data_IF_475119662152
#
_entry.id   IF_475119662152
#
_cell.length_a   1.000
_cell.length_b   1.000
_cell.length_c   1.000
_cell.angle_alpha   90.00
_cell.angle_beta   90.00
_cell.angle_gamma   90.00
#
_symmetry.space_group_name_H-M   'P 1'
#
loop_
_entity.id
_entity.type
_entity.pdbx_description
1 polymer ?
#
# COMPACT_ATOMS: atom_id res chain seq x y z
N UNK A 1 12.94 25.30 6.55
CA UNK A 1 11.58 24.55 6.41
C UNK A 1 11.80 23.33 5.72
N UNK A 2 11.45 22.12 6.49
CA UNK A 2 11.12 20.90 6.32
C UNK A 2 10.46 20.24 5.02
N UNK A 3 10.82 20.09 3.27
CA UNK A 3 9.84 19.89 2.49
C UNK A 3 9.36 18.15 3.21
N UNK A 4 10.38 16.95 3.02
CA UNK A 4 10.48 15.76 2.88
C UNK A 4 10.84 15.21 4.23
N UNK A 5 10.23 14.37 4.54
CA UNK A 5 10.38 13.44 6.38
C UNK A 5 10.64 11.70 5.70
N UNK A 6 11.30 11.76 5.38
CA UNK A 6 11.69 9.82 4.63
C UNK A 6 11.47 9.31 6.69
N UNK A 7 10.60 8.52 6.78
CA UNK A 7 10.22 7.38 7.66
C UNK A 7 10.55 6.14 7.32
N UNK A 8 11.72 5.32 8.09
CA UNK A 8 12.19 4.24 8.32
C UNK A 8 11.79 3.54 10.00
N UNK A 9 11.07 2.65 9.31
CA UNK A 9 10.92 1.41 10.55
C UNK A 9 11.58 0.55 10.44
N UNK A 10 12.99 0.11 12.04
CA UNK A 10 13.66 -0.56 12.01
C UNK A 10 13.31 -1.68 13.40
N UNK A 11 13.45 -3.14 13.05
CA UNK A 11 13.03 -4.22 13.59
C UNK A 11 13.85 -5.35 13.15
N UNK A 12 14.67 -5.85 13.28
CA UNK A 12 15.31 -7.01 12.75
C UNK A 12 16.16 -7.10 11.06
N UNK A 13 16.57 -5.81 11.34
CA UNK A 13 17.12 -5.71 9.73
C UNK A 13 18.85 -5.73 10.11
N UNK A 14 19.77 -5.99 10.95
CA UNK A 14 21.15 -5.68 10.58
C UNK A 14 21.85 -6.05 9.03
N UNK A 15 21.06 -6.75 8.60
CA UNK A 15 21.86 -7.30 6.96
C UNK A 15 21.56 -6.32 5.84
N UNK A 16 20.60 -4.49 6.14
CA UNK A 16 20.18 -4.40 5.07
C UNK A 16 20.10 -3.17 5.81
N UNK A 17 19.55 -2.54 6.87
CA UNK A 17 19.69 -1.01 7.15
C UNK A 17 20.90 -0.54 6.78
N UNK A 18 22.20 -0.97 6.84
CA UNK A 18 23.14 0.41 6.46
C UNK A 18 23.11 0.80 4.69
N UNK A 19 22.74 0.10 3.86
CA UNK A 19 22.76 -0.18 2.20
C UNK A 19 21.16 1.15 2.20
N UNK A 20 20.11 0.67 3.29
CA UNK A 20 19.00 0.94 3.09
C UNK A 20 19.39 2.98 3.41
N UNK A 21 19.82 2.97 4.67
CA UNK A 21 20.15 4.11 5.68
C UNK A 21 21.23 5.22 4.37
N UNK A 22 22.15 4.22 3.82
CA UNK A 22 23.08 5.04 2.85
C UNK A 22 22.39 6.07 1.82
N UNK A 23 21.41 5.27 1.44
CA UNK A 23 20.45 5.50 -0.01
C UNK A 23 20.10 6.50 0.11
N UNK A 24 19.73 6.87 1.44
CA UNK A 24 18.83 8.27 2.01
C UNK A 24 20.04 8.96 2.15
N UNK A 25 21.03 8.96 2.63
CA UNK A 25 22.30 9.82 2.92
C UNK A 25 23.06 10.22 1.36
N UNK A 26 22.88 9.38 0.83
CA UNK A 26 22.94 9.64 -0.96
C UNK A 26 21.77 10.54 -1.89
N UNK A 27 21.22 11.21 -1.24
CA UNK A 27 19.88 11.54 -2.22
C UNK A 27 20.53 12.94 -2.62
N UNK A 28 20.48 13.07 -4.15
CA UNK A 28 20.88 14.38 -4.87
C UNK A 28 19.79 15.27 -4.72
N UNK A 29 18.90 15.47 -3.86
CA UNK A 29 17.77 16.83 -3.67
C UNK A 29 18.74 17.19 -2.09
N UNK A 30 18.25 18.23 -1.95
CA UNK A 30 18.79 19.19 -1.37
C UNK A 30 18.83 18.46 0.58
N UNK A 31 19.44 18.57 1.17
CA UNK A 31 19.12 17.80 2.29
C UNK A 31 18.98 18.82 3.66
N UNK A 32 18.93 19.84 3.64
CA UNK A 32 18.96 21.07 4.19
C UNK A 32 16.94 21.03 4.44
N UNK A 33 16.77 20.48 3.18
CA UNK A 33 15.08 20.18 2.92
C UNK A 33 14.14 18.97 3.06
N UNK A 34 15.49 17.99 4.08
CA UNK A 34 15.04 16.59 4.23
C UNK A 34 15.33 16.16 5.81
N UNK A 35 14.31 15.37 6.31
CA UNK A 35 14.33 15.09 7.79
C UNK A 35 14.81 13.37 7.44
N UNK A 36 14.96 12.70 8.21
CA UNK A 36 15.15 11.32 8.52
C UNK A 36 14.84 11.06 10.01
N UNK A 37 13.49 10.52 9.66
CA UNK A 37 12.94 10.23 11.39
C UNK A 37 12.58 7.76 11.38
N UNK A 38 13.92 8.19 11.78
CA UNK A 38 14.13 6.02 12.53
C UNK A 38 13.46 5.86 13.60
N UNK A 39 12.83 4.68 13.22
CA UNK A 39 11.59 4.43 14.22
C UNK A 39 12.17 2.96 14.95
N UNK A 40 12.60 3.01 15.71
CA UNK A 40 13.05 1.84 16.36
C UNK A 40 12.20 1.01 17.19
N UNK A 41 11.62 -0.15 16.64
CA UNK A 41 10.68 -1.11 16.87
C UNK A 41 11.06 -1.98 18.08
N UNK A 42 12.06 -1.51 19.13
CA UNK A 42 12.69 -2.45 20.25
C UNK A 42 13.19 -3.27 19.58
N UNK A 43 14.31 -2.92 18.26
CA UNK A 43 14.88 -4.23 17.55
C UNK A 43 15.90 -5.04 18.44
N UNK A 44 15.96 -6.52 18.54
CA UNK A 44 16.93 -7.49 19.21
C UNK A 44 17.94 -7.02 18.47
N UNK A 45 18.64 -6.85 17.40
CA UNK A 45 19.57 -7.20 16.71
C UNK A 45 20.42 -6.21 16.77
N UNK A 46 21.61 -6.17 15.75
CA UNK A 46 22.28 -4.69 16.17
C UNK A 46 22.30 -3.40 14.94
N UNK A 47 21.24 -3.76 14.53
CA UNK A 47 20.73 -2.45 13.18
C UNK A 47 20.46 -1.29 14.04
N UNK A 48 20.19 -0.87 15.23
CA UNK A 48 20.76 0.43 15.78
C UNK A 48 21.80 0.64 16.20
N UNK A 49 22.80 -0.08 16.35
CA UNK A 49 24.42 -0.25 16.09
C UNK A 49 24.84 0.73 14.98
N UNK A 50 24.62 -0.10 13.95
CA UNK A 50 24.89 0.45 12.61
C UNK A 50 24.56 1.84 11.95
N UNK A 51 23.13 2.06 12.64
CA UNK A 51 22.29 3.68 12.58
C UNK A 51 22.69 4.39 12.87
N UNK A 52 23.45 4.10 14.65
CA UNK A 52 24.67 5.70 15.04
C UNK A 52 25.58 5.44 14.52
N UNK A 53 26.37 4.56 13.97
CA UNK A 53 27.48 4.82 13.95
C UNK A 53 27.70 5.75 12.22
N UNK A 54 26.53 5.50 11.34
CA UNK A 54 26.39 5.82 10.08
C UNK A 54 26.11 7.23 10.53
N UNK A 55 24.79 7.89 11.27
CA UNK A 55 24.57 9.20 11.49
C UNK A 55 25.52 9.87 11.96
N UNK A 56 26.66 9.18 12.95
CA UNK A 56 27.68 10.21 13.85
C UNK A 56 28.78 10.36 12.84
N UNK A 57 29.19 9.46 11.49
CA UNK A 57 29.81 10.02 10.21
C UNK A 57 29.35 11.07 9.90
N UNK A 58 27.97 11.00 9.40
CA UNK A 58 27.22 12.28 8.25
C UNK A 58 27.58 13.44 9.12
N UNK A 59 28.56 13.99 7.48
CA UNK A 59 28.89 15.64 8.48
C UNK A 59 27.57 16.70 6.95
N UNK A 60 26.68 16.27 6.38
CA UNK A 60 26.15 17.02 5.75
C UNK A 60 24.25 17.81 6.64
N UNK A 61 23.50 18.35 6.02
CA UNK A 61 22.57 19.36 6.21
C UNK A 61 21.03 18.32 6.69
N UNK A 62 20.94 17.05 6.42
CA UNK A 62 19.96 16.49 6.65
C UNK A 62 19.88 16.25 7.73
N UNK A 63 18.31 16.17 8.46
CA UNK A 63 18.49 16.18 9.86
C UNK A 63 18.13 14.82 10.37
N UNK A 64 18.46 14.30 11.07
CA UNK A 64 17.94 13.01 11.85
C UNK A 64 17.43 12.86 13.08
N UNK A 65 15.81 12.65 13.50
CA UNK A 65 15.43 11.98 14.47
C UNK A 65 15.25 10.41 14.54
N UNK A 66 16.14 9.92 15.95
CA UNK A 66 15.56 8.83 16.21
C UNK A 66 14.35 8.05 17.09
N UNK A 67 13.37 7.61 17.70
CA UNK A 67 12.60 7.52 18.50
C UNK A 67 12.57 6.07 18.70
N UNK A 68 12.81 5.57 19.89
CA UNK A 68 12.69 4.03 20.21
C UNK A 68 11.60 3.91 20.97
N UNK A 69 10.68 2.95 20.33
CA UNK A 69 9.44 1.99 21.10
C UNK A 69 9.66 1.56 22.25
N UNK A 70 8.90 1.03 23.60
CA UNK A 70 9.71 0.82 24.45
C UNK A 70 9.43 -0.82 24.59
N UNK A 71 8.60 -1.45 23.40
CA UNK A 71 8.48 -2.76 23.13
C UNK A 71 8.06 -3.41 21.55
N UNK A 72 8.34 -4.04 21.08
CA UNK A 72 7.98 -4.39 19.34
C UNK A 72 6.24 -4.21 19.53
N UNK A 73 5.86 -3.45 18.79
CA UNK A 73 4.67 -2.50 18.60
C UNK A 73 4.05 -2.67 16.94
N UNK A 74 5.08 -3.06 16.05
CA UNK A 74 5.24 -3.56 14.51
C UNK A 74 4.64 -2.59 14.06
N UNK A 75 4.71 -2.99 12.30
CA UNK A 75 5.67 -1.78 11.40
C UNK A 75 4.14 -0.74 11.46
N UNK A 76 2.87 -0.88 11.49
CA UNK A 76 1.84 0.21 11.28
C UNK A 76 2.20 0.91 12.70
N UNK A 77 2.72 0.64 13.90
CA UNK A 77 2.75 2.07 14.90
C UNK A 77 4.26 1.89 14.59
N UNK A 78 5.03 2.18 13.77
CA UNK A 78 6.10 2.56 13.45
C UNK A 78 6.02 3.63 12.54
N UNK A 79 5.53 3.42 11.44
CA UNK A 79 4.82 4.53 10.21
C UNK A 79 4.04 5.87 11.12
N UNK A 80 3.25 5.23 12.44
CA UNK A 80 2.31 6.23 12.66
C UNK A 80 3.00 6.76 13.80
N UNK A 81 3.88 6.35 14.34
CA UNK A 81 5.09 7.29 15.26
C UNK A 81 5.82 8.39 14.48
N UNK A 82 6.61 7.90 12.80
CA UNK A 82 6.98 8.33 12.33
C UNK A 82 6.25 9.54 11.76
N UNK A 83 4.97 9.66 11.25
CA UNK A 83 3.87 10.65 10.62
C UNK A 83 3.98 11.35 12.10
N UNK A 84 3.57 10.87 13.14
CA UNK A 84 3.73 11.82 14.28
C UNK A 84 4.52 13.11 14.74
N UNK A 85 5.80 12.61 14.23
CA UNK A 85 7.08 13.66 15.03
C UNK A 85 7.45 14.18 13.66
N UNK A 86 6.64 13.88 12.65
CA UNK A 86 7.08 14.67 11.06
C UNK A 86 6.87 15.84 10.68
N UNK A 87 7.89 17.19 10.36
CA UNK A 87 7.81 18.16 10.49
C UNK A 87 7.42 18.54 8.28
N UNK A 88 8.08 18.13 7.93
CA UNK A 88 7.79 17.94 6.32
C UNK A 88 7.07 18.04 6.12
N UNK A 89 6.52 18.72 4.52
CA UNK A 89 5.05 19.02 3.66
C UNK A 89 4.93 17.39 3.45
N UNK A 90 6.27 16.78 2.49
CA UNK A 90 5.55 15.31 2.43
C UNK A 90 6.38 14.28 3.69
N UNK A 91 5.20 13.04 3.25
CA UNK A 91 5.84 12.36 4.12
C UNK A 91 6.17 11.32 2.92
N UNK A 92 7.35 10.37 3.26
CA UNK A 92 7.79 9.62 2.31
C UNK A 92 8.41 7.83 3.29
N UNK A 93 7.88 6.82 2.69
CA UNK A 93 7.96 5.70 3.45
C UNK A 93 9.47 4.50 2.88
N UNK A 94 10.11 4.21 3.56
CA UNK A 94 10.92 3.40 3.12
C UNK A 94 10.83 2.40 4.37
N UNK A 95 10.94 0.98 3.45
CA UNK A 95 11.30 -0.54 4.33
C UNK A 95 12.83 -0.25 4.25
N UNK A 96 13.07 -0.87 5.70
CA UNK A 96 14.45 -0.69 6.43
C UNK A 96 15.30 -1.66 5.50
N UNK A 97 14.72 -2.75 4.90
CA UNK A 97 15.05 -4.32 4.04
C UNK A 97 15.57 -3.58 2.56
N UNK A 98 14.38 -2.32 2.22
CA UNK A 98 15.01 -2.29 0.77
C UNK A 98 16.00 -0.89 0.71
N UNK A 99 16.14 0.06 -0.42
CA UNK A 99 16.67 1.16 -0.73
C UNK A 99 16.14 1.88 -2.02
N UNK A 100 16.55 3.36 -2.10
CA UNK A 100 15.97 4.31 -2.81
C UNK A 100 17.07 4.30 -4.06
N UNK A 101 16.94 5.08 -4.89
CA UNK A 101 17.47 5.34 -6.12
C UNK A 101 18.54 6.92 -5.50
N UNK A 102 19.56 7.31 -5.96
CA UNK A 102 20.43 8.07 -5.69
C UNK A 102 19.72 9.44 -5.74
N UNK A 103 18.65 9.72 -6.81
CA UNK A 103 17.88 10.84 -7.29
C UNK A 103 16.33 10.55 -7.18
N UNK A 104 15.89 9.70 -6.23
CA UNK A 104 14.58 9.23 -5.96
C UNK A 104 13.78 10.32 -5.57
N UNK A 105 14.27 11.10 -4.54
CA UNK A 105 13.67 12.40 -4.17
C UNK A 105 13.73 13.34 -5.10
N UNK A 106 14.37 13.85 -5.52
CA UNK A 106 14.55 14.95 -6.87
C UNK A 106 14.10 14.57 -7.64
N UNK A 107 13.45 13.52 -8.29
CA UNK A 107 12.74 13.20 -9.74
C UNK A 107 11.41 13.22 -8.96
N UNK A 108 10.63 13.07 -7.65
CA UNK A 108 9.67 13.07 -7.20
C UNK A 108 9.08 14.34 -6.60
N UNK A 109 9.90 15.13 -5.88
CA UNK A 109 10.07 16.34 -6.00
C UNK A 109 9.86 17.20 -7.14
N UNK A 110 10.82 17.06 -8.18
CA UNK A 110 10.39 17.58 -9.74
C UNK A 110 9.13 17.61 -10.60
N UNK A 111 8.36 16.01 -10.20
CA UNK A 111 7.49 15.68 -10.55
C UNK A 111 6.22 16.64 -9.72
N UNK A 112 6.17 17.12 -8.29
CA UNK A 112 5.31 17.90 -7.75
C UNK A 112 5.62 18.96 -8.42
N UNK A 113 6.81 19.41 -8.35
CA UNK A 113 7.33 21.44 -8.84
C UNK A 113 6.64 21.39 -10.61
N UNK A 114 6.17 20.45 -11.14
CA UNK A 114 5.37 20.76 -12.51
C UNK A 114 3.95 20.52 -11.91
N UNK A 115 3.33 19.85 -11.10
CA UNK A 115 1.96 19.50 -10.49
C UNK A 115 1.54 20.26 -9.40
N UNK A 116 1.90 21.61 -8.84
CA UNK A 116 1.71 21.69 -7.60
C UNK A 116 0.53 21.28 -6.74
N UNK A 117 -0.62 20.77 -7.44
CA UNK A 117 -1.83 20.61 -7.26
C UNK A 117 -2.40 19.40 -6.69
N UNK A 118 -0.51 18.43 -7.40
CA UNK A 118 -0.56 16.52 -6.76
C UNK A 118 -0.77 17.17 -5.05
N UNK A 119 -1.66 15.82 -4.48
CA UNK A 119 -1.26 15.22 -3.45
C UNK A 119 -0.02 13.83 -3.35
N UNK A 120 -0.58 13.74 -4.02
CA UNK A 120 0.34 12.15 -3.80
C UNK A 120 1.41 12.11 -5.31
N UNK A 121 2.60 12.15 -5.51
CA UNK A 121 3.20 11.92 -6.72
C UNK A 121 4.31 9.98 -6.02
N UNK A 122 3.97 9.12 -7.28
CA UNK A 122 4.41 8.33 -6.95
C UNK A 122 5.75 7.81 -7.95
N UNK A 123 6.75 7.37 -7.71
CA UNK A 123 7.67 6.37 -8.71
C UNK A 123 7.58 5.32 -9.15
N UNK A 124 8.26 4.86 -9.65
CA UNK A 124 8.51 3.31 -10.21
C UNK A 124 9.32 2.45 -9.10
N UNK A 125 9.36 1.03 -9.19
CA UNK A 125 10.01 0.74 -8.50
C UNK A 125 10.39 -0.89 -9.19
N UNK A 126 11.73 -1.46 -9.10
CA UNK A 126 12.20 -2.77 -9.73
C UNK A 126 11.97 -3.58 -8.53
N UNK A 127 11.20 -4.73 -9.18
CA UNK A 127 11.60 -5.89 -7.85
C UNK A 127 12.02 -6.76 -8.29
N UNK A 128 13.05 -7.10 -6.92
CA UNK A 128 13.93 -8.10 -7.30
C UNK A 128 13.54 -9.81 -7.38
N UNK A 129 12.40 -9.68 -6.79
CA UNK A 129 11.71 -11.28 -6.78
C UNK A 129 11.47 -11.84 -7.78
N UNK A 130 10.74 -10.64 -8.34
CA UNK A 130 10.03 -10.98 -9.69
C UNK A 130 11.08 -10.32 -11.24
N UNK A 131 12.18 -9.72 -10.96
CA UNK A 131 13.25 -8.94 -11.66
C UNK A 131 12.31 -8.35 -13.34
N UNK A 132 11.76 -7.49 -12.61
CA UNK A 132 11.12 -6.43 -13.15
C UNK A 132 10.68 -5.13 -12.60
N UNK A 133 10.20 -3.83 -13.14
CA UNK A 133 9.53 -2.53 -12.73
C UNK A 133 8.39 -3.19 -12.60
N UNK A 134 7.62 -2.33 -11.41
CA UNK A 134 6.40 -2.92 -11.20
C UNK A 134 5.50 -1.92 -12.23
N UNK A 135 5.97 -0.87 -13.16
CA UNK A 135 4.84 -0.14 -14.01
C UNK A 135 5.98 -0.88 -15.24
N UNK A 136 4.39 -0.81 -16.39
CA UNK A 136 5.84 -0.70 -17.76
C UNK A 136 4.86 0.15 -18.59
N UNK A 137 4.87 1.19 -18.24
CA UNK A 137 4.83 3.08 -18.87
C UNK A 137 5.88 3.57 -19.04
N UNK A 138 6.23 4.42 -20.07
CA UNK A 138 7.56 5.26 -20.64
C UNK A 138 6.77 7.08 -20.33
N UNK A 139 6.29 6.90 -19.94
CA UNK A 139 5.07 8.61 -19.77
C UNK A 139 4.70 9.13 -18.23
N UNK A 140 4.75 10.01 -17.61
CA UNK A 140 3.81 9.85 -16.02
C UNK A 140 2.70 10.08 -16.46
N UNK A 141 1.91 10.13 -15.81
CA UNK A 141 0.19 9.24 -15.57
C UNK A 141 -0.15 10.40 -14.12
N UNK A 142 -1.13 10.86 -14.89
CA UNK A 142 -2.38 12.01 -14.02
C UNK A 142 -3.53 11.36 -13.97
N UNK A 143 -3.60 11.38 -12.38
CA UNK A 143 -5.18 10.81 -11.90
C UNK A 143 -5.89 11.98 -11.04
N UNK A 144 -6.83 12.19 -11.64
CA UNK A 144 -7.71 13.22 -10.69
C UNK A 144 -8.81 12.90 -10.45
N UNK A 145 -9.66 11.48 -11.05
CA UNK A 145 -10.74 10.70 -10.88
C UNK A 145 -10.02 9.32 -9.91
N UNK A 146 -9.81 9.29 -8.93
CA UNK A 146 -9.40 8.18 -7.86
C UNK A 146 -9.80 6.81 -7.87
N UNK A 147 -11.38 7.16 -8.55
CA UNK A 147 -12.11 5.75 -9.17
C UNK A 147 -10.54 5.16 -10.34
N UNK A 148 -9.93 5.33 -10.72
CA UNK A 148 -9.00 5.41 -11.93
C UNK A 148 -7.97 4.47 -11.31
N UNK A 149 -7.68 5.09 -10.00
CA UNK A 149 -6.05 4.16 -9.65
C UNK A 149 -6.83 3.06 -9.26
N UNK A 150 -7.76 2.44 -8.96
CA UNK A 150 -8.05 0.95 -8.52
C UNK A 150 -8.66 0.41 -9.24
N UNK A 151 -8.26 0.53 -11.19
CA UNK A 151 -8.40 -0.14 -12.28
C UNK A 151 -7.08 -0.65 -12.48
N UNK A 152 -7.26 -1.87 -12.55
CA UNK A 152 -5.58 -2.63 -13.02
C UNK A 152 -4.31 -2.51 -12.48
N UNK A 153 -3.38 -2.34 -13.21
CA UNK A 153 -2.52 -1.95 -12.69
C UNK A 153 -1.49 -0.65 -12.51
N UNK A 154 -2.30 0.11 -12.53
CA UNK A 154 -2.20 1.48 -12.36
C UNK A 154 -1.65 2.00 -11.20
N UNK A 155 -1.85 1.33 -9.88
CA UNK A 155 -1.42 1.41 -8.69
C UNK A 155 -0.51 0.40 -8.09
N UNK A 156 0.65 0.70 -7.00
CA UNK A 156 1.35 -0.43 -6.13
C UNK A 156 0.59 -0.19 -5.47
N UNK A 157 0.26 -1.31 -4.54
CA UNK A 157 -0.60 -1.22 -3.35
C UNK A 157 0.50 -1.43 -1.93
N UNK A 158 1.37 -0.37 -1.86
CA UNK A 158 2.34 -0.30 -1.00
C UNK A 158 2.48 1.27 -0.10
N UNK A 159 3.02 1.34 0.64
CA UNK A 159 3.14 2.46 1.48
C UNK A 159 4.50 3.35 1.69
N UNK A 160 5.13 2.36 0.86
CA UNK A 160 6.61 3.13 0.05
C UNK A 160 6.50 3.75 -1.06
N UNK A 161 7.77 4.14 -1.81
CA UNK A 161 7.76 5.25 -2.52
C UNK A 161 7.19 5.93 -3.15
N UNK A 162 6.39 6.66 -2.40
CA UNK A 162 5.30 7.51 -2.59
C UNK A 162 5.71 9.17 -1.60
N UNK A 163 5.71 10.52 -2.44
CA UNK A 163 5.70 11.30 -1.50
C UNK A 163 4.19 11.75 -0.98
N UNK A 164 3.28 11.76 -0.33
CA UNK A 164 2.38 12.25 0.51
C UNK A 164 2.00 13.55 1.12
N UNK A 165 1.30 14.70 0.40
CA UNK A 165 0.88 15.59 1.20
C UNK A 165 0.50 15.07 2.70
N UNK A 166 1.41 15.43 3.77
CA UNK A 166 1.20 16.09 4.95
C UNK A 166 -0.58 15.91 5.44
N UNK A 167 -0.69 17.60 4.97
CA UNK A 167 -2.02 17.81 4.93
C UNK A 167 -3.04 16.77 4.34
N UNK A 168 -2.70 16.02 3.56
CA UNK A 168 -3.61 15.08 3.03
C UNK A 168 -4.14 13.87 3.83
N UNK A 169 -2.91 13.53 4.62
CA UNK A 169 -3.15 12.66 5.99
C UNK A 169 -3.60 13.13 7.37
N UNK A 170 -3.44 13.93 7.01
CA UNK A 170 -4.19 15.21 8.26
C UNK A 170 -5.14 15.37 8.76
N UNK A 171 -6.18 16.16 7.24
CA UNK A 171 -7.63 16.32 6.87
C UNK A 171 -8.39 14.69 6.63
N UNK A 172 -7.59 14.02 6.71
CA UNK A 172 -8.33 12.34 6.39
C UNK A 172 -8.64 11.55 7.67
N UNK A 173 -7.48 11.81 8.67
CA UNK A 173 -7.03 11.17 9.77
C UNK A 173 -7.02 9.93 9.48
N UNK A 174 -6.16 9.40 8.13
CA UNK A 174 -5.99 8.37 7.89
C UNK A 174 -4.44 7.70 8.75
N UNK A 175 -4.45 6.37 9.31
CA UNK A 175 -3.72 5.69 9.84
C UNK A 175 -3.38 4.11 9.80
N UNK A 176 -1.98 3.74 9.76
CA UNK A 176 -1.62 2.59 9.62
C UNK A 176 -2.56 1.55 11.00
N UNK A 177 -3.48 0.24 10.45
CA UNK A 177 -4.00 -0.11 11.15
C UNK A 177 -2.93 -0.98 12.39
N UNK A 178 -2.71 -0.96 13.32
CA UNK A 178 -2.05 -1.64 14.73
C UNK A 178 -2.16 -3.42 14.05
N UNK A 179 -1.05 -3.87 14.28
CA UNK A 179 -1.32 -5.22 15.02
C UNK A 179 -1.44 -6.49 13.51
N UNK A 180 -1.73 -5.66 12.38
CA UNK A 180 -2.19 -6.45 11.35
C UNK A 180 -1.08 -6.77 10.36
N UNK A 181 -0.99 -7.55 9.19
CA UNK A 181 0.12 -7.28 8.18
C UNK A 181 -0.81 -7.15 6.88
N UNK A 182 -0.25 -6.67 5.83
CA UNK A 182 -1.03 -5.79 4.88
C UNK A 182 -1.37 -4.78 5.30
N UNK A 183 -1.17 -4.13 5.78
CA UNK A 183 -1.52 -2.88 6.57
C UNK A 183 -1.71 -1.43 5.37
N UNK A 184 -1.11 -1.81 4.31
CA UNK A 184 -0.74 -0.62 3.43
C UNK A 184 -1.83 -0.86 1.79
N UNK A 185 -2.78 -2.13 2.03
CA UNK A 185 -4.63 -2.64 1.63
C UNK A 185 -4.80 -1.43 2.19
N UNK A 186 -5.14 -1.29 3.85
CA UNK A 186 -6.25 -0.63 4.67
C UNK A 186 -5.63 0.90 4.11
N UNK A 187 -4.57 1.13 4.87
CA UNK A 187 -3.86 2.71 4.16
C UNK A 187 -4.14 2.99 2.74
N UNK A 188 -3.95 2.35 1.39
CA UNK A 188 -4.37 2.98 0.71
C UNK A 188 -6.12 2.93 0.33
N UNK A 189 -6.57 2.47 0.52
CA UNK A 189 -8.10 1.90 0.58
C UNK A 189 -8.57 3.31 1.38
N UNK A 190 -8.35 3.84 2.29
CA UNK A 190 -8.92 5.09 3.10
C UNK A 190 -8.24 6.21 2.57
N UNK A 191 -7.15 6.46 1.57
CA UNK A 191 -6.09 7.46 2.20
C UNK A 191 -6.23 7.88 0.38
N UNK A 192 -6.15 6.95 -0.46
CA UNK A 192 -5.89 7.22 -2.09
C UNK A 192 -7.50 8.04 -2.47
N UNK A 193 -8.80 7.55 -2.38
CA UNK A 193 -9.41 8.11 -2.83
C UNK A 193 -10.06 9.55 -1.87
N UNK A 194 -9.17 10.01 -1.06
CA UNK A 194 -9.53 11.83 -0.92
C UNK A 194 -8.53 12.00 -1.46
N UNK A 195 -7.51 11.61 -2.14
CA UNK A 195 -6.83 12.91 -3.05
C UNK A 195 -7.43 13.34 -4.04
N UNK A 196 -6.91 14.85 -3.95
CA UNK A 196 -7.59 15.59 -5.46
C UNK A 196 -6.92 15.27 -6.88
N UNK A 197 -5.02 14.84 -6.24
CA UNK A 197 -4.80 14.51 -7.76
C UNK A 197 -3.29 13.69 -7.13
N UNK A 198 -2.82 12.99 -8.08
CA UNK A 198 -2.12 11.67 -8.02
C UNK A 198 -1.14 11.58 -9.14
N UNK A 199 -0.28 11.64 -9.12
CA UNK A 199 0.84 11.32 -10.16
C UNK A 199 2.12 10.40 -10.08
N UNK A 200 1.93 9.86 -10.99
CA UNK A 200 2.87 8.52 -11.55
C UNK A 200 4.09 8.66 -12.13
N UNK A 201 4.96 8.85 -11.84
CA UNK A 201 6.55 9.00 -12.73
C UNK A 201 6.92 7.38 -13.62
N UNK A 202 7.54 7.21 -14.44
CA UNK A 202 8.11 6.26 -14.42
C UNK A 202 9.50 5.68 -14.11
N UNK A 203 9.84 6.64 -13.85
CA UNK A 203 11.25 6.52 -13.72
C UNK A 203 11.82 5.75 -12.34
N UNK A 204 12.40 4.52 -12.25
CA UNK A 204 12.53 3.65 -11.14
C UNK A 204 13.37 4.65 -9.78
N UNK A 205 12.52 4.97 -8.93
CA UNK A 205 13.22 5.52 -7.23
C UNK A 205 13.51 4.69 -6.50
N UNK A 206 12.97 3.30 -6.67
CA UNK A 206 12.80 2.62 -5.07
C UNK A 206 12.92 1.02 -6.00
N UNK A 207 14.10 0.44 -4.53
CA UNK A 207 14.37 -0.88 -4.86
C UNK A 207 13.80 -2.27 -3.77
N UNK A 208 12.84 -2.58 -4.85
CA UNK A 208 12.59 -3.62 -3.56
C UNK A 208 13.04 -5.14 -3.87
N UNK A 209 13.58 -5.39 -2.49
CA UNK A 209 14.50 -6.38 -2.32
C UNK A 209 13.94 -7.56 -1.51
N UNK A 210 14.27 -8.69 -2.50
CA UNK A 210 14.17 -10.21 -2.25
C UNK A 210 14.45 -10.57 -0.70
N UNK A 211 14.17 -10.40 0.36
CA UNK A 211 14.13 -10.45 1.79
C UNK A 211 13.94 -12.09 1.93
N UNK A 212 14.56 -12.96 1.96
CA UNK A 212 13.91 -14.75 2.64
C UNK A 212 13.47 -14.78 4.01
N UNK A 213 13.81 -13.86 4.77
CA UNK A 213 13.25 -13.47 5.89
C UNK A 213 12.22 -12.24 6.35
N UNK A 214 11.93 -11.91 5.26
CA UNK A 214 10.57 -10.67 4.86
C UNK A 214 9.28 -11.46 5.48
N UNK A 215 8.26 -10.87 5.62
CA UNK A 215 6.78 -10.85 6.03
C UNK A 215 6.61 -12.03 4.90
N UNK A 216 6.86 -11.84 3.83
CA UNK A 216 5.98 -12.44 2.72
C UNK A 216 6.52 -13.73 2.34
N UNK A 217 7.73 -14.69 3.09
CA UNK A 217 8.40 -15.42 2.67
C UNK A 217 7.95 -16.29 3.77
N UNK A 218 7.75 -16.08 5.04
CA UNK A 218 7.97 -17.85 5.97
C UNK A 218 6.50 -18.19 5.94
N UNK A 219 6.19 -19.66 5.47
CA UNK A 219 5.58 -20.70 5.40
C UNK A 219 5.51 -21.59 7.22
N UNK A 220 5.09 -20.62 8.07
CA UNK A 220 4.86 -21.32 8.93
C UNK A 220 2.97 -21.27 9.88
N UNK A 221 2.85 -22.07 10.44
CA UNK A 221 1.31 -22.53 10.76
C UNK A 221 0.61 -20.97 11.13
N UNK A 222 0.88 -20.50 11.89
CA UNK A 222 0.77 -19.39 12.69
C UNK A 222 0.92 -18.10 11.97
N UNK A 223 1.65 -18.00 11.09
CA UNK A 223 1.45 -16.79 10.82
C UNK A 223 0.34 -17.04 9.24
N UNK A 224 0.27 -18.65 8.90
CA UNK A 224 -0.64 -18.59 7.96
C UNK A 224 -2.25 -17.99 8.63
N UNK A 225 -2.25 -18.65 9.82
CA UNK A 225 -3.72 -18.43 10.40
C UNK A 225 -3.77 -16.84 10.47
N UNK A 226 -2.73 -16.19 10.44
CA UNK A 226 -2.20 -14.55 11.32
C UNK A 226 -3.02 -13.98 9.58
N UNK A 227 -1.90 -14.23 8.74
CA UNK A 227 -2.29 -13.63 7.47
C UNK A 227 -3.60 -13.86 6.79
N UNK A 228 -4.49 -14.87 7.08
CA UNK A 228 -6.24 -15.38 6.93
C UNK A 228 -7.07 -14.01 7.59
N UNK A 229 -6.98 -14.40 9.11
CA UNK A 229 -7.05 -13.48 10.11
C UNK A 229 -7.26 -11.84 9.75
N UNK A 230 -6.47 -11.43 9.61
CA UNK A 230 -5.82 -10.03 8.87
C UNK A 230 -6.56 -9.90 7.61
N UNK A 231 -6.08 -10.51 6.45
CA UNK A 231 -7.00 -10.81 5.33
C UNK A 231 -8.61 -10.68 5.54
N UNK A 232 -9.24 -11.33 6.03
CA UNK A 232 -10.62 -10.93 6.67
C UNK A 232 -10.95 -9.85 7.45
N UNK A 233 -10.04 -9.58 8.02
CA UNK A 233 -9.81 -8.08 9.38
C UNK A 233 -10.27 -7.02 8.18
N UNK A 234 -9.31 -6.53 6.80
CA UNK A 234 -9.14 -5.99 5.98
C UNK A 234 -10.46 -5.47 5.65
N UNK A 235 -10.79 -6.93 4.87
CA UNK A 235 -12.39 -7.01 4.09
C UNK A 235 -13.82 -6.65 4.44
N UNK A 236 -13.48 -6.93 6.23
CA UNK A 236 -14.51 -6.23 7.20
C UNK A 236 -14.22 -4.80 7.16
N UNK A 237 -13.43 -4.48 6.91
CA UNK A 237 -12.98 -2.67 6.56
C UNK A 237 -13.00 -2.53 5.77
N UNK A 238 -13.19 -2.49 4.56
CA UNK A 238 -12.76 -2.26 3.42
C UNK A 238 -14.68 -2.03 2.92
N UNK A 239 -15.37 -3.41 3.76
CA UNK A 239 -17.06 -3.13 3.42
C UNK A 239 -17.70 -2.17 4.00
N UNK A 240 -16.83 -1.57 5.40
CA UNK A 240 -17.52 -0.67 6.27
C UNK A 240 -17.35 0.79 5.99
N UNK A 241 -16.14 0.90 4.95
CA UNK A 241 -15.40 1.72 4.35
C UNK A 241 -16.22 2.40 3.01
N UNK A 242 -17.02 1.53 2.30
CA UNK A 242 -17.26 1.26 0.84
C UNK A 242 -18.03 2.32 0.59
N UNK A 243 -17.96 3.48 1.07
CA UNK A 243 -19.22 4.76 0.60
C UNK A 243 -18.55 5.78 -0.38
N UNK A 244 -18.94 6.78 -1.05
CA UNK A 244 -17.92 7.66 -1.10
C UNK A 244 -16.93 7.91 -0.64
N UNK A 245 -15.71 8.85 -0.88
CA UNK A 245 -15.46 8.77 -2.38
C UNK A 245 -15.36 7.76 -3.03
N UNK A 246 -15.20 8.00 -4.29
CA UNK A 246 -14.41 6.59 -5.59
C UNK A 246 -15.00 5.10 -4.89
N UNK A 247 -16.06 5.14 -4.92
CA UNK A 247 -17.11 3.81 -4.46
C UNK A 247 -16.99 3.13 -5.76
N UNK A 248 -17.16 3.22 -6.85
CA UNK A 248 -16.76 1.83 -7.82
C UNK A 248 -15.21 1.25 -7.86
N UNK A 249 -14.34 2.24 -7.39
CA UNK A 249 -13.02 2.09 -7.39
C UNK A 249 -12.62 1.15 -6.12
N UNK A 250 -12.88 1.65 -5.48
CA UNK A 250 -13.16 0.66 -3.94
C UNK A 250 -14.00 -0.72 -4.33
N UNK A 251 -14.55 -0.59 -4.68
CA UNK A 251 -15.60 -1.81 -4.93
C UNK A 251 -14.81 -2.47 -6.03
N UNK A 252 -13.91 -2.80 -6.76
CA UNK A 252 -13.03 -3.64 -7.68
C UNK A 252 -12.19 -3.31 -6.61
N UNK A 253 -11.48 -2.84 -5.70
CA UNK A 253 -10.37 -3.51 -4.78
C UNK A 253 -10.94 -4.28 -4.07
N UNK A 254 -12.10 -4.05 -3.19
CA UNK A 254 -12.81 -5.17 -2.30
C UNK A 254 -12.80 -6.21 -2.90
N UNK A 255 -12.90 -6.47 -4.41
CA UNK A 255 -13.23 -7.62 -4.28
C UNK A 255 -12.09 -8.37 -5.33
N UNK A 256 -10.91 -7.40 -5.79
CA UNK A 256 -9.85 -8.07 -5.73
C UNK A 256 -9.41 -8.85 -4.54
N UNK A 257 -9.30 -7.98 -3.31
CA UNK A 257 -8.61 -8.36 -2.20
C UNK A 257 -9.95 -10.14 -2.09
N UNK A 258 -10.78 -9.75 -2.35
CA UNK A 258 -11.78 -10.74 -1.68
C UNK A 258 -10.98 -12.57 -2.61
N UNK A 259 -11.00 -12.44 -3.79
CA UNK A 259 -10.28 -13.19 -4.77
C UNK A 259 -9.08 -13.37 -3.83
N UNK A 260 -8.30 -12.60 -4.02
CA UNK A 260 -6.48 -12.99 -3.24
C UNK A 260 -6.80 -13.89 -1.93
N UNK A 261 -7.65 -13.33 -1.22
CA UNK A 261 -8.06 -13.84 0.04
C UNK A 261 -8.28 -15.59 -0.13
N UNK A 262 -8.91 -15.71 -1.19
CA UNK A 262 -9.95 -16.83 -1.26
C UNK A 262 -8.53 -17.98 -2.19
N UNK A 263 -8.02 -17.57 -2.61
CA UNK A 263 -6.72 -18.23 -3.18
C UNK A 263 -5.63 -18.30 -2.55
N UNK A 264 -5.46 -17.40 -1.22
CA UNK A 264 -4.67 -17.79 -0.03
C UNK A 264 -4.81 -18.70 0.42
N UNK A 265 -6.15 -18.79 0.79
CA UNK A 265 -6.83 -19.50 1.86
C UNK A 265 -6.11 -20.67 1.02
N UNK A 266 -7.16 -21.08 -0.02
CA UNK A 266 -7.17 -22.42 -0.78
C UNK A 266 -5.50 -23.06 -0.75
N UNK A 267 -4.32 -21.95 -1.21
CA UNK A 267 -3.07 -22.63 -1.26
C UNK A 267 -2.44 -23.05 -0.12
N UNK A 268 -2.78 -22.50 1.28
CA UNK A 268 -2.53 -22.84 2.68
C UNK A 268 -3.58 -23.76 2.92
N UNK A 269 -4.31 -24.53 2.35
CA UNK A 269 -4.97 -25.36 2.83
C UNK A 269 -4.79 -26.18 3.84
N UNK A 270 -3.75 -27.16 3.43
CA UNK A 270 -3.19 -27.82 4.45
C UNK A 270 -2.52 -28.00 5.15
N UNK A 271 -2.21 -26.71 5.72
CA UNK A 271 -1.08 -25.80 6.76
C UNK A 271 -2.53 -24.93 7.36
N UNK A 272 -3.29 -24.47 7.23
CA UNK A 272 -4.42 -23.43 8.09
C UNK A 272 -4.72 -24.38 9.09
N UNK A 273 -4.79 -24.73 10.10
CA UNK A 273 -5.82 -25.19 11.08
C UNK A 273 -7.38 -24.57 11.23
N UNK A 274 -7.30 -23.72 10.86
CA UNK A 274 -8.63 -23.07 11.11
C UNK A 274 -9.75 -22.52 9.69
N UNK A 275 -9.16 -23.44 8.51
CA UNK A 275 -9.25 -23.51 7.28
C UNK A 275 -10.85 -23.45 7.24
N UNK A 276 -11.81 -24.44 7.73
CA UNK A 276 -13.08 -24.35 7.59
C UNK A 276 -14.00 -22.90 8.26
N UNK A 277 -13.73 -22.34 9.42
CA UNK A 277 -13.51 -21.34 10.34
C UNK A 277 -13.34 -20.00 8.74
N UNK A 278 -12.73 -19.68 8.55
CA UNK A 278 -12.14 -18.89 7.84
C UNK A 278 -12.82 -19.12 6.48
N UNK A 279 -13.26 -19.60 5.79
CA UNK A 279 -14.29 -20.28 5.18
C UNK A 279 -15.64 -19.66 5.09
N UNK A 280 -16.32 -19.97 6.37
CA UNK A 280 -17.19 -19.48 6.53
C UNK A 280 -17.60 -17.63 6.68
N UNK A 281 -16.35 -17.25 7.65
CA UNK A 281 -16.13 -16.13 7.72
C UNK A 281 -16.44 -15.56 5.91
N UNK A 282 -15.50 -15.71 5.47
CA UNK A 282 -15.22 -15.67 4.23
C UNK A 282 -16.56 -15.62 3.15
N UNK A 283 -17.46 -16.34 3.26
CA UNK A 283 -19.00 -16.64 2.80
C UNK A 283 -19.96 -15.28 3.35
N UNK A 284 -19.38 -14.91 4.89
CA UNK A 284 -20.53 -13.64 5.30
C UNK A 284 -20.02 -12.66 5.22
N UNK A 285 -18.30 -12.49 4.79
CA UNK A 285 -18.26 -11.07 3.98
C UNK A 285 -18.69 -11.14 2.42
N UNK A 286 -18.61 -11.99 1.99
CA UNK A 286 -19.33 -11.78 0.62
C UNK A 286 -20.66 -11.44 0.64
N UNK A 287 -21.50 -12.43 1.36
CA UNK A 287 -23.02 -11.89 1.67
C UNK A 287 -23.03 -10.56 1.98
N UNK A 288 -22.15 -10.02 2.87
CA UNK A 288 -22.37 -8.81 3.07
C UNK A 288 -22.05 -7.64 1.59
N UNK A 289 -21.11 -7.96 1.12
CA UNK A 289 -21.23 -7.09 -0.03
C UNK A 289 -22.20 -7.53 -1.17
N UNK A 290 -22.59 -8.42 -1.46
CA UNK A 290 -23.52 -8.54 -2.35
C UNK A 290 -25.14 -7.82 -1.69
N UNK A 291 -24.93 -7.73 -0.70
CA UNK A 291 -26.65 -6.74 -0.07
C UNK A 291 -26.28 -5.71 -0.18
N UNK A 292 -24.89 -5.05 0.16
CA UNK A 292 -24.23 -3.41 -0.09
C UNK A 292 -25.11 -3.16 -1.24
N UNK A 293 -24.24 -4.05 -2.50
CA UNK A 293 -24.43 -3.59 -3.77
C UNK A 293 -25.94 -3.32 -4.43
N UNK A 294 -26.86 -4.81 -4.14
CA UNK A 294 -28.05 -4.51 -3.95
C UNK A 294 -28.55 -3.00 -3.75
N UNK A 295 -28.74 -2.89 -2.42
CA UNK A 295 -28.74 -1.97 -1.40
C UNK A 295 -28.80 -0.44 -2.45
N UNK A 296 -27.48 -0.56 -2.73
CA UNK A 296 -26.58 0.11 -3.57
C UNK A 296 -27.05 0.95 -4.91
N UNK A 297 -28.79 -0.14 -5.57
CA UNK A 297 -28.40 -0.15 -6.78
C UNK A 297 -27.49 -0.07 -8.17
N UNK A 298 -26.56 -1.05 -7.88
CA UNK A 298 -25.29 -1.14 -8.47
C UNK A 298 -25.42 -2.46 -9.34
N UNK A 299 -25.85 -2.54 -10.65
CA UNK A 299 -26.48 -3.85 -11.20
C UNK A 299 -25.22 -4.79 -11.56
N UNK A 300 -24.99 -3.72 -12.45
CA UNK A 300 -23.39 -4.47 -12.86
C UNK A 300 -22.32 -4.78 -11.27
N UNK A 301 -21.95 -3.85 -10.63
CA UNK A 301 -21.18 -4.80 -9.13
C UNK A 301 -21.88 -5.81 -8.80
N UNK A 302 -23.47 -6.06 -8.63
CA UNK A 302 -24.37 -6.83 -7.89
C UNK A 302 -23.78 -7.89 -8.98
N UNK A 303 -23.64 -8.00 -10.12
CA UNK A 303 -23.69 -9.14 -10.97
C UNK A 303 -22.32 -10.07 -10.71
N UNK A 304 -21.18 -8.83 -10.38
CA UNK A 304 -19.71 -9.58 -10.44
C UNK A 304 -19.61 -10.26 -9.22
N UNK A 305 -20.75 -9.67 -7.85
CA UNK A 305 -20.56 -10.01 -6.54
C UNK A 305 -21.44 -11.44 -6.70
N UNK A 306 -21.83 -11.44 -7.75
CA UNK A 306 -23.24 -13.20 -7.96
C UNK A 306 -21.85 -14.20 -8.17
N UNK A 307 -20.85 -13.38 -9.48
CA UNK A 307 -19.81 -14.44 -10.32
C UNK A 307 -19.07 -14.98 -8.92
N UNK A 308 -18.53 -14.39 -7.85
CA UNK A 308 -17.93 -14.64 -6.91
C UNK A 308 -18.70 -15.95 -6.08
N UNK A 309 -19.62 -16.19 -5.97
CA UNK A 309 -20.90 -16.57 -5.23
C UNK A 309 -21.17 -18.00 -5.59
N UNK A 310 -20.44 -18.66 -6.78
CA UNK A 310 -20.15 -20.08 -7.30
C UNK A 310 -19.27 -20.78 -6.19
N UNK A 311 -19.12 -21.93 -6.01
CA UNK A 311 -18.69 -22.77 -4.93
C UNK A 311 -17.55 -22.70 -4.41
N UNK A 312 -16.79 -22.27 -3.43
CA UNK A 312 -15.77 -21.59 -3.62
C UNK A 312 -14.42 -22.82 -3.51
N UNK A 313 -14.85 -24.48 -4.01
CA UNK A 313 -14.38 -25.87 -4.44
C UNK A 313 -13.77 -25.55 -5.81
N UNK A 314 -13.69 -24.39 -6.82
CA UNK A 314 -14.04 -24.46 -7.83
C UNK A 314 -12.35 -23.48 -8.03
N UNK A 315 -11.14 -23.83 -7.71
CA UNK A 315 -9.62 -23.36 -8.13
C UNK A 315 -9.98 -22.91 -9.11
N UNK A 316 -10.48 -23.82 -10.95
CA UNK A 316 -9.94 -23.24 -11.95
C UNK A 316 -10.65 -22.09 -12.49
N UNK A 317 -11.84 -21.39 -11.38
CA UNK A 317 -12.27 -20.49 -11.90
C UNK A 317 -11.80 -19.30 -11.21
N UNK A 318 -11.21 -19.39 -10.22
CA UNK A 318 -10.61 -18.19 -9.31
C UNK A 318 -9.20 -17.80 -10.24
N UNK A 319 -8.33 -19.12 -11.06
CA UNK A 319 -7.47 -18.97 -12.03
C UNK A 319 -8.31 -18.65 -13.38
N UNK A 320 -9.08 -18.55 -13.74
CA UNK A 320 -9.45 -18.23 -15.23
C UNK A 320 -9.97 -16.92 -14.70
N UNK A 321 -10.76 -16.36 -13.96
CA UNK A 321 -10.67 -14.65 -13.14
C UNK A 321 -9.63 -14.15 -13.24
N UNK A 322 -8.49 -14.32 -12.55
CA UNK A 322 -6.98 -13.69 -12.91
C UNK A 322 -6.35 -13.74 -13.86
N UNK A 323 -6.14 -14.94 -14.94
CA UNK A 323 -6.03 -14.71 -16.00
C UNK A 323 -6.65 -13.89 -17.12
N UNK A 324 -7.97 -13.91 -16.76
CA UNK A 324 -9.31 -12.83 -17.50
C UNK A 324 -9.23 -11.36 -16.92
N UNK A 325 -8.60 -11.07 -15.89
CA UNK A 325 -8.74 -10.16 -15.31
C UNK A 325 -9.15 -8.50 -15.81
N UNK A 326 -7.91 -8.76 -16.59
CA UNK A 326 -7.82 -7.06 -17.19
C UNK A 326 -8.73 -6.88 -18.14
N UNK A 327 -9.10 -8.09 -19.05
CA UNK A 327 -10.89 -8.26 -19.84
C UNK A 327 -11.32 -7.98 -19.19
N UNK A 328 -12.11 -8.20 -17.63
CA UNK A 328 -13.30 -8.08 -17.14
C UNK A 328 -13.33 -6.96 -17.02
N UNK A 329 -12.07 -6.25 -16.64
CA UNK A 329 -11.98 -4.69 -16.01
C UNK A 329 -12.64 -3.92 -17.44
N UNK A 330 -12.22 -4.38 -18.33
CA UNK A 330 -12.48 -3.43 -19.34
C UNK A 330 -14.25 -3.61 -19.44
N UNK A 331 -14.57 -4.61 -19.68
CA UNK A 331 -15.95 -5.27 -19.98
C UNK A 331 -16.77 -4.65 -19.23
N UNK A 332 -16.83 -5.09 -18.01
CA UNK A 332 -17.57 -4.74 -16.84
C UNK A 332 -17.34 -3.16 -15.54
N UNK A 333 -15.80 -3.44 -15.36
CA UNK A 333 -15.71 -1.73 -14.63
C UNK A 333 -15.51 -0.73 -14.97
N UNK A 334 -15.02 -0.27 -16.33
CA UNK A 334 -14.70 1.28 -17.25
C UNK A 334 -16.32 1.62 -17.48
N UNK A 335 -17.07 0.69 -18.13
CA UNK A 335 -18.60 1.11 -18.10
C UNK A 335 -19.53 1.62 -16.72
N UNK A 336 -19.07 0.16 -15.45
CA UNK A 336 -19.72 0.78 -14.47
C UNK A 336 -19.11 2.32 -13.85
N UNK A 337 -17.87 2.69 -14.17
CA UNK A 337 -17.16 4.09 -13.92
C UNK A 337 -17.99 5.19 -14.57
N UNK A 338 -18.67 5.11 -15.68
CA UNK A 338 -18.85 6.12 -16.85
C UNK A 338 -20.21 5.86 -16.46
N UNK A 339 -20.94 5.06 -15.92
CA UNK A 339 -22.28 5.16 -15.51
C UNK A 339 -22.10 6.08 -13.95
N UNK A 340 -21.38 5.49 -12.96
CA UNK A 340 -21.32 5.89 -11.91
C UNK A 340 -20.80 7.82 -12.08
N UNK A 341 -19.70 7.88 -13.32
CA UNK A 341 -19.63 9.36 -13.34
C UNK A 341 -20.54 10.13 -14.11
N UNK A 342 -21.76 9.41 -14.72
CA UNK A 342 -23.08 10.17 -15.72
C UNK A 342 -24.10 10.59 -14.42
N UNK A 343 -24.38 9.25 -13.38
CA UNK A 343 -25.09 9.65 -12.67
C UNK A 343 -25.15 10.45 -11.53
N UNK A 344 -23.63 11.08 -11.13
CA UNK A 344 -23.20 11.92 -10.58
C UNK A 344 -23.26 13.05 -11.53
N UNK A 345 -23.30 13.59 -12.39
CA UNK A 345 -23.12 14.44 -12.98
C UNK A 345 -24.94 14.66 -13.20
N UNK A 346 -25.48 14.38 -13.12
CA UNK A 346 -27.19 14.70 -13.48
C UNK A 346 -27.95 14.61 -11.86
N UNK A 347 -26.98 14.24 -10.61
CA UNK A 347 -27.28 14.46 -9.02
C UNK A 347 -26.70 15.95 -8.92
N UNK A 348 -25.78 16.80 -9.46
CA UNK A 348 -25.47 18.15 -9.09
C UNK A 348 -26.46 18.89 -9.75
#
# INVERSE_FOLDING_TARGET
>A
MKEVSIIIPIYNVEKYVAECLNSVISQTYDHSKIECIIVDDCTPDRSMDIVKDIIGQYKGDMTFLTIRHEKNIGLSACRNTGMKYSMGKFIYFVDSDDYIYDNAIEILMKAYEDNPDAEIVTGNAYDEFHNYNLFRFDKTKTFVNMNHLFLGVNWIISAWNSLVKKELIDRTGVRFMPGIYFEDNLWNYNLLPNAKKAIIVPDVTYFYRKNQSGIMLSVRKEKVEKCCNDYITILQNFIKNLDAPAFVGKSVRTFTLLINTIDYLDNNKSINGNYNQHIKEIEKVRSQILHLMMRKKRPFLTLMTLFSFYPLSNLKKIQWYRHHFDFLQTLFWKPAILVDNLINYFSR
#
